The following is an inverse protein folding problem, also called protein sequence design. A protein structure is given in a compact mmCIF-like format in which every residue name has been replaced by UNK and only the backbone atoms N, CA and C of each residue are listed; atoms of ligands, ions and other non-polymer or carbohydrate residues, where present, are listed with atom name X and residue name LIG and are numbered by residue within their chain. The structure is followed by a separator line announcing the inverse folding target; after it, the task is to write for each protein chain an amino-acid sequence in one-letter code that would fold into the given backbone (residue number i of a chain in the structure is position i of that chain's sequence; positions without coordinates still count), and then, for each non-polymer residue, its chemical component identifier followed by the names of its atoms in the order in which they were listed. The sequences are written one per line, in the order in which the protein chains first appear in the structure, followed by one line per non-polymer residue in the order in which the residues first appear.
data_IF_801279796633
#
_entry.id   IF_801279796633
#
_cell.length_a   1.000
_cell.length_b   1.000
_cell.length_c   1.000
_cell.angle_alpha   90.00
_cell.angle_beta   90.00
_cell.angle_gamma   90.00
#
_symmetry.space_group_name_H-M   'P 1'
#
loop_
_entity.id
_entity.type
_entity.pdbx_description
1 polymer ?
#
# COMPACT_ATOMS: atom_id res chain seq x y z
N UNK A 1 5.91 12.83 54.41
CA UNK A 1 7.16 12.31 53.81
C UNK A 1 7.94 12.86 52.64
N UNK A 2 8.55 14.00 52.19
CA UNK A 2 8.51 14.48 50.97
C UNK A 2 10.55 14.20 50.31
N UNK A 3 10.24 13.05 49.37
CA UNK A 3 11.67 12.34 49.01
C UNK A 3 11.62 13.27 47.50
N UNK A 4 12.97 14.23 47.75
CA UNK A 4 13.49 15.10 46.60
C UNK A 4 14.16 14.00 46.29
N UNK A 5 14.48 13.96 44.82
CA UNK A 5 15.56 13.57 43.74
C UNK A 5 16.23 14.69 43.06
N UNK A 6 17.05 14.72 43.40
CA UNK A 6 18.65 15.88 42.54
C UNK A 6 18.68 15.30 41.30
N UNK A 7 18.30 16.30 40.71
CA UNK A 7 19.14 16.10 39.29
C UNK A 7 20.70 16.21 39.40
N UNK A 8 21.24 15.61 38.50
CA UNK A 8 22.56 15.63 38.13
C UNK A 8 23.06 15.85 36.74
N UNK A 9 23.22 17.62 36.57
CA UNK A 9 23.93 17.47 35.31
C UNK A 9 25.56 17.40 35.33
N UNK A 10 25.68 16.66 33.56
CA UNK A 10 27.03 16.90 33.76
C UNK A 10 27.17 16.38 32.08
N UNK A 11 27.87 17.84 31.85
CA UNK A 11 28.32 18.57 31.06
C UNK A 11 29.70 18.03 30.66
N UNK A 12 29.89 17.57 29.45
CA UNK A 12 31.91 16.60 28.94
C UNK A 12 31.54 17.69 27.23
N UNK A 13 32.01 18.56 26.90
CA UNK A 13 32.31 19.06 25.67
C UNK A 13 33.86 18.24 25.58
N UNK A 14 33.92 17.81 24.48
CA UNK A 14 35.48 17.59 24.11
C UNK A 14 35.44 17.79 22.53
N UNK A 15 35.90 18.78 22.22
CA UNK A 15 36.18 19.08 20.88
C UNK A 15 37.84 18.24 20.69
N UNK A 16 37.11 17.85 19.39
CA UNK A 16 38.72 17.14 18.96
C UNK A 16 38.97 17.68 17.59
N UNK A 17 39.91 19.05 16.94
CA UNK A 17 40.49 19.54 16.24
C UNK A 17 41.07 18.66 15.72
N UNK A 18 41.09 17.80 14.47
CA UNK A 18 42.07 17.32 13.74
C UNK A 18 42.44 18.16 12.28
N UNK A 19 43.57 18.75 12.53
CA UNK A 19 43.61 19.13 10.95
C UNK A 19 44.73 17.99 10.26
N UNK A 20 44.16 17.97 9.32
CA UNK A 20 44.64 16.94 8.23
C UNK A 20 44.88 17.37 6.88
N UNK A 21 46.09 18.06 6.24
CA UNK A 21 46.76 18.55 5.22
C UNK A 21 46.41 17.97 4.06
N UNK A 22 45.51 18.25 2.75
CA UNK A 22 46.07 17.95 1.49
C UNK A 22 47.23 17.98 1.00
N UNK A 23 47.73 16.63 0.04
CA UNK A 23 48.49 16.93 -0.82
C UNK A 23 47.75 16.91 -1.93
N UNK A 24 48.11 18.28 -2.72
CA UNK A 24 48.17 18.66 -3.88
C UNK A 24 49.19 17.69 -5.17
N UNK A 25 48.70 16.51 -5.80
CA UNK A 25 48.84 15.89 -6.54
C UNK A 25 47.75 15.17 -7.67
N UNK A 26 47.95 15.12 -8.67
CA UNK A 26 47.03 14.77 -9.87
C UNK A 26 45.97 15.03 -10.46
N UNK A 27 45.63 16.34 -11.54
CA UNK A 27 45.13 16.50 -12.21
C UNK A 27 45.73 15.57 -13.36
N UNK A 28 45.29 14.64 -14.28
CA UNK A 28 45.58 13.50 -15.14
C UNK A 28 44.53 12.47 -15.35
N UNK A 29 43.89 12.62 -16.21
CA UNK A 29 42.59 11.54 -16.41
C UNK A 29 41.19 11.81 -16.73
N UNK A 30 40.76 12.92 -17.28
CA UNK A 30 39.48 13.34 -17.72
C UNK A 30 39.58 13.54 -19.59
N UNK A 31 39.88 12.23 -19.71
CA UNK A 31 39.99 11.81 -21.21
C UNK A 31 39.78 10.59 -21.64
N UNK A 32 38.92 9.41 -20.95
CA UNK A 32 38.36 8.36 -21.70
C UNK A 32 37.05 8.21 -21.19
N UNK A 33 36.08 8.97 -21.50
CA UNK A 33 34.44 8.36 -21.30
C UNK A 33 34.04 8.87 -22.09
N UNK A 34 34.40 8.61 -23.62
CA UNK A 34 33.34 8.86 -24.94
C UNK A 34 33.92 8.01 -25.65
N UNK A 35 34.45 6.99 -25.21
CA UNK A 35 35.27 5.83 -26.51
C UNK A 35 33.97 5.14 -26.14
N UNK A 36 33.43 4.35 -25.16
CA UNK A 36 32.39 3.81 -24.48
C UNK A 36 31.29 3.92 -25.10
N UNK A 37 30.74 4.98 -25.38
CA UNK A 37 29.57 4.52 -25.30
C UNK A 37 28.88 4.46 -26.89
N UNK A 38 30.11 4.53 -27.34
CA UNK A 38 29.09 4.13 -29.33
C UNK A 38 29.65 2.65 -29.68
N UNK A 39 30.19 1.56 -29.21
CA UNK A 39 30.20 0.21 -29.59
C UNK A 39 29.28 -0.73 -29.16
N UNK A 40 28.32 -0.03 -28.58
CA UNK A 40 27.71 -1.26 -28.11
C UNK A 40 25.79 -0.75 -28.58
N UNK A 41 25.55 0.51 -28.93
CA UNK A 41 24.28 0.88 -29.59
C UNK A 41 24.27 -0.42 -30.74
N UNK A 42 24.52 -0.41 -31.69
CA UNK A 42 24.25 -1.66 -33.22
C UNK A 42 24.59 -2.56 -32.30
N UNK A 43 25.23 -3.15 -31.46
CA UNK A 43 24.91 -4.73 -30.70
C UNK A 43 24.37 -5.04 -29.94
N UNK A 44 23.36 -3.79 -29.33
CA UNK A 44 22.07 -3.61 -28.42
C UNK A 44 21.22 -3.88 -29.28
N UNK A 45 20.48 -3.05 -30.50
CA UNK A 45 19.96 -3.28 -31.37
C UNK A 45 19.88 -4.65 -32.19
N UNK A 46 20.89 -5.42 -32.63
CA UNK A 46 21.07 -6.38 -33.04
C UNK A 46 21.02 -8.17 -31.85
N UNK A 47 21.30 -7.43 -30.59
CA UNK A 47 20.43 -8.27 -29.85
C UNK A 47 19.09 -8.17 -29.29
N UNK A 48 18.21 -7.00 -29.37
CA UNK A 48 17.43 -6.54 -29.41
C UNK A 48 17.13 -6.98 -30.60
N UNK A 49 16.52 -8.86 -31.24
CA UNK A 49 16.21 -8.97 -32.25
C UNK A 49 14.43 -8.24 -32.35
N UNK A 50 13.76 -7.63 -33.33
CA UNK A 50 12.73 -7.34 -33.83
C UNK A 50 11.71 -8.64 -33.41
N UNK A 51 11.62 -8.90 -32.40
CA UNK A 51 10.49 -9.02 -31.47
C UNK A 51 9.12 -8.09 -31.54
N UNK A 52 8.20 -8.20 -33.02
CA UNK A 52 6.80 -7.36 -32.92
C UNK A 52 6.53 -7.91 -31.64
N UNK A 53 6.40 -7.07 -30.47
CA UNK A 53 5.49 -7.30 -29.45
C UNK A 53 4.68 -6.33 -29.89
N UNK A 54 3.65 -6.94 -30.14
CA UNK A 54 2.22 -6.95 -29.85
C UNK A 54 1.72 -6.34 -29.35
N UNK A 55 1.51 -4.60 -29.00
CA UNK A 55 1.57 -4.14 -27.72
C UNK A 55 0.19 -4.55 -27.57
N UNK A 56 -0.26 -5.39 -26.87
CA UNK A 56 -1.87 -5.41 -26.28
C UNK A 56 -1.79 -4.84 -25.65
N UNK A 57 -2.97 -3.93 -25.93
CA UNK A 57 -3.75 -3.28 -24.78
C UNK A 57 -4.36 -4.18 -23.86
N UNK A 58 -4.46 -3.58 -22.88
CA UNK A 58 -5.08 -4.72 -21.74
C UNK A 58 -6.35 -3.89 -21.65
N UNK A 59 -7.49 -4.15 -21.80
CA UNK A 59 -8.86 -3.27 -20.54
C UNK A 59 -8.40 -2.97 -18.99
N UNK A 60 -8.53 -1.64 -19.20
CA UNK A 60 -8.36 -0.88 -17.94
C UNK A 60 -9.54 0.22 -17.20
N UNK A 61 -9.20 0.10 -15.69
CA UNK A 61 -10.23 1.31 -15.21
C UNK A 61 -9.21 2.66 -15.36
N UNK A 62 -10.12 4.00 -15.73
CA UNK A 62 -9.04 5.03 -15.85
C UNK A 62 -8.28 5.06 -14.63
N UNK A 63 -7.17 5.96 -14.87
CA UNK A 63 -5.63 5.77 -13.70
C UNK A 63 -6.49 7.06 -13.34
N UNK A 64 -6.17 6.65 -11.64
CA UNK A 64 -6.25 7.68 -10.34
C UNK A 64 -4.67 8.20 -9.66
N UNK A 65 -4.93 9.28 -9.27
CA UNK A 65 -3.75 9.78 -8.71
C UNK A 65 -3.57 9.56 -7.12
N UNK A 66 -2.53 8.54 -6.85
CA UNK A 66 -2.36 8.75 -5.54
C UNK A 66 -1.87 10.14 -5.04
N UNK A 67 -2.80 11.12 -3.57
CA UNK A 67 -2.08 11.80 -2.90
C UNK A 67 -0.75 10.76 -1.34
N UNK A 68 -0.88 10.04 -0.94
CA UNK A 68 0.16 9.39 -0.71
C UNK A 68 0.99 8.82 -1.13
N UNK A 69 2.24 8.09 -0.51
CA UNK A 69 3.22 7.28 -1.38
C UNK A 69 2.64 5.38 -1.19
N UNK A 70 1.18 5.11 -1.41
CA UNK A 70 0.79 4.14 -1.56
C UNK A 70 0.67 3.23 -3.08
N UNK A 71 1.54 3.87 -4.15
CA UNK A 71 1.19 3.95 -5.28
C UNK A 71 1.12 2.29 -5.34
N UNK A 72 1.48 1.19 -4.67
CA UNK A 72 1.75 -0.09 -5.12
C UNK A 72 0.37 -0.55 -4.75
N UNK A 73 -0.52 -0.02 -3.75
CA UNK A 73 -1.50 -0.46 -3.36
C UNK A 73 -2.55 0.03 -4.59
N UNK A 74 -2.06 1.10 -5.21
CA UNK A 74 -3.09 1.52 -6.49
C UNK A 74 -2.82 0.85 -7.33
N UNK A 75 -1.83 0.01 -7.97
CA UNK A 75 -0.88 -0.93 -8.68
C UNK A 75 -1.33 -1.97 -8.55
N UNK A 76 -2.12 -2.52 -7.56
CA UNK A 76 -2.83 -3.73 -7.47
C UNK A 76 -4.59 -3.43 -7.42
N UNK A 77 -4.99 -2.72 -7.60
CA UNK A 77 -6.06 -2.29 -7.65
C UNK A 77 -6.08 -2.31 -9.24
N UNK A 78 -5.32 -1.29 -9.84
CA UNK A 78 -5.65 -1.21 -11.27
C UNK A 78 -5.84 -3.35 -12.14
N UNK A 79 -4.64 -3.68 -11.46
CA UNK A 79 -4.41 -4.87 -11.91
C UNK A 79 -5.55 -5.97 -11.42
N UNK A 80 -6.29 -5.92 -10.27
CA UNK A 80 -7.66 -6.61 -10.32
C UNK A 80 -8.33 -6.47 -11.19
N UNK A 81 -8.81 -4.70 -11.28
CA UNK A 81 -9.82 -4.66 -12.00
C UNK A 81 -9.74 -5.05 -13.48
N UNK A 82 -8.29 -5.17 -14.06
CA UNK A 82 -8.19 -5.26 -15.21
C UNK A 82 -8.04 -6.81 -15.79
N UNK A 83 -7.95 -7.87 -14.30
CA UNK A 83 -8.07 -9.36 -15.10
C UNK A 83 -9.61 -9.17 -15.06
N UNK A 84 -10.40 -8.94 -13.89
CA UNK A 84 -12.06 -8.75 -13.87
C UNK A 84 -12.93 -8.43 -14.68
N UNK A 85 -12.35 -6.84 -15.55
CA UNK A 85 -12.50 -6.60 -17.04
C UNK A 85 -12.12 -7.85 -18.10
N UNK A 86 -10.56 -8.12 -17.98
CA UNK A 86 -10.85 -9.08 -19.33
C UNK A 86 -11.39 -10.27 -19.08
N UNK A 87 -12.33 -10.66 -17.70
CA UNK A 87 -13.09 -11.69 -17.43
C UNK A 87 -14.40 -11.60 -18.23
N UNK A 88 -14.89 -10.13 -17.78
CA UNK A 88 -16.20 -9.51 -17.87
C UNK A 88 -16.05 -8.05 -18.47
N UNK A 89 -16.14 -7.83 -19.86
CA UNK A 89 -16.56 -6.87 -19.73
C UNK A 89 -17.09 -5.43 -19.17
N UNK A 90 -18.27 -6.18 -19.11
CA UNK A 90 -19.61 -5.78 -18.77
C UNK A 90 -19.39 -4.96 -17.17
N UNK A 91 -18.30 -5.64 -16.52
CA UNK A 91 -18.23 -5.52 -15.14
C UNK A 91 -17.22 -4.05 -14.53
N UNK A 92 -17.90 -3.31 -14.23
CA UNK A 92 -17.78 -1.81 -13.66
C UNK A 92 -17.33 -2.49 -12.20
N UNK A 93 -16.12 -2.38 -11.87
CA UNK A 93 -15.35 -2.42 -10.61
C UNK A 93 -14.44 -1.71 -10.75
N UNK A 94 -14.56 -0.90 -9.35
CA UNK A 94 -13.71 -0.18 -9.35
C UNK A 94 -13.33 0.00 -7.27
N UNK A 95 -12.10 -0.56 -7.49
CA UNK A 95 -11.76 -1.33 -6.21
C UNK A 95 -11.09 -0.02 -5.61
N UNK A 96 -11.86 0.20 -3.98
CA UNK A 96 -11.25 0.78 -3.06
C UNK A 96 -9.61 0.88 -2.97
N UNK A 97 -8.67 1.68 -3.47
CA UNK A 97 -7.06 1.68 -2.84
C UNK A 97 -7.47 2.49 -1.39
N UNK A 98 -8.31 3.18 -0.65
CA UNK A 98 -8.68 4.04 0.35
C UNK A 98 -9.11 2.51 1.37
N UNK A 99 -10.08 1.66 1.29
CA UNK A 99 -10.09 0.88 2.26
C UNK A 99 -8.72 0.10 2.43
N UNK A 100 -7.82 -0.68 1.65
CA UNK A 100 -6.63 -1.29 1.33
C UNK A 100 -5.41 -0.42 2.49
N UNK A 101 -5.74 0.86 2.54
CA UNK A 101 -4.90 1.64 2.53
C UNK A 101 -5.26 1.57 4.44
N UNK A 102 -6.58 1.40 4.69
CA UNK A 102 -7.06 1.65 5.66
C UNK A 102 -6.15 0.49 6.67
N UNK A 103 -7.19 -0.90 5.95
CA UNK A 103 -6.36 -1.94 6.84
C UNK A 103 -4.87 -1.82 6.77
N UNK A 104 -4.21 -1.51 5.97
CA UNK A 104 -2.54 -1.59 6.09
C UNK A 104 -1.90 -0.88 6.87
N UNK A 105 -3.07 0.82 7.32
CA UNK A 105 -2.49 1.36 8.32
C UNK A 105 -3.10 0.87 10.01
N UNK A 106 -4.34 0.29 9.65
CA UNK A 106 -4.73 -0.24 10.84
C UNK A 106 -3.85 -1.68 11.60
N UNK A 107 -3.38 -2.33 10.44
CA UNK A 107 -2.18 -3.73 11.30
C UNK A 107 -0.83 -3.13 11.66
N UNK A 108 -0.70 -1.54 10.97
CA UNK A 108 0.48 -0.87 11.79
C UNK A 108 0.18 -0.53 13.64
N UNK A 109 -0.85 0.03 13.72
CA UNK A 109 -1.66 0.70 15.22
C UNK A 109 -1.88 -0.34 16.18
N UNK A 110 -2.26 -1.60 15.31
CA UNK A 110 -2.52 -2.84 16.29
C UNK A 110 -1.80 -3.97 16.73
N UNK A 111 -0.70 -3.78 15.60
CA UNK A 111 0.08 -4.54 15.60
C UNK A 111 1.13 -4.68 16.94
N UNK A 112 2.08 -5.79 16.82
CA UNK A 112 3.13 -5.86 18.10
C UNK A 112 3.96 -4.70 18.81
N UNK A 113 4.42 -3.79 17.75
CA UNK A 113 5.21 -2.80 17.77
C UNK A 113 4.30 -1.78 17.11
N UNK A 114 3.64 -0.65 17.57
CA UNK A 114 3.29 0.63 17.56
C UNK A 114 4.04 1.69 16.95
N UNK A 115 4.38 2.22 15.72
CA UNK A 115 5.11 2.90 15.30
C UNK A 115 4.93 4.16 15.39
N UNK A 116 6.20 4.95 15.19
CA UNK A 116 6.17 6.69 15.86
C UNK A 116 5.43 7.44 14.66
N UNK A 117 5.48 6.75 13.32
CA UNK A 117 5.02 7.18 12.26
C UNK A 117 4.35 6.29 11.18
N UNK A 118 2.91 6.47 10.73
CA UNK A 118 2.37 5.90 9.32
C UNK A 118 2.85 5.63 8.89
N UNK A 119 3.40 4.50 8.22
CA UNK A 119 4.38 3.65 6.68
C UNK A 119 3.43 3.77 5.93
N UNK A 120 3.50 4.56 4.49
CA UNK A 120 2.10 4.33 3.49
C UNK A 120 3.07 3.27 2.54
N UNK A 121 4.52 3.17 2.77
CA UNK A 121 4.75 2.47 1.36
C UNK A 121 4.46 0.76 1.66
N UNK A 122 4.51 0.15 0.81
CA UNK A 122 4.85 -1.69 0.50
C UNK A 122 5.06 -2.19 0.04
N UNK A 123 4.48 -3.21 -0.29
CA UNK A 123 5.10 -4.10 -1.69
C UNK A 123 4.16 -5.43 -1.85
N UNK A 124 4.19 -5.95 -3.00
CA UNK A 124 3.18 -6.60 -3.77
C UNK A 124 2.94 -7.76 -2.72
N UNK A 125 4.16 -8.38 -1.70
CA UNK A 125 3.05 -9.46 -0.83
C UNK A 125 1.90 -9.18 -0.12
N UNK A 126 2.38 -7.72 0.44
CA UNK A 126 1.29 -7.27 1.81
C UNK A 126 0.12 -7.09 0.94
N UNK A 127 0.50 -6.20 -0.18
CA UNK A 127 -1.31 -6.48 -0.84
C UNK A 127 -1.59 -7.25 -1.53
N UNK A 128 -1.00 -8.91 -1.71
CA UNK A 128 -2.33 -9.80 -1.89
C UNK A 128 -2.47 -10.66 -0.41
N UNK A 129 -1.58 -10.36 0.42
CA UNK A 129 -2.14 -10.27 2.36
C UNK A 129 -3.54 -9.84 2.23
N UNK A 130 -3.09 -8.19 2.24
CA UNK A 130 -4.64 -7.41 2.38
C UNK A 130 -5.82 -8.07 1.79
N UNK A 131 -5.64 -8.62 0.09
CA UNK A 131 -6.85 -8.42 -0.69
C UNK A 131 -7.04 -10.29 -0.26
N UNK A 132 -6.55 -10.94 0.29
CA UNK A 132 -6.72 -12.10 1.03
C UNK A 132 -7.69 -12.32 1.87
N UNK A 133 -7.01 -11.69 3.14
CA UNK A 133 -7.59 -11.30 4.32
C UNK A 133 -8.23 -10.60 5.06
N UNK A 134 -8.54 -9.54 4.03
CA UNK A 134 -9.52 -8.45 4.04
C UNK A 134 -10.77 -8.31 2.73
N UNK A 135 -10.48 -9.08 1.75
CA UNK A 135 -11.48 -8.76 0.81
C UNK A 135 -11.06 -7.27 -0.39
N UNK A 136 -12.08 -7.11 -0.78
CA UNK A 136 -11.99 -6.03 -1.92
C UNK A 136 -13.36 -5.09 -1.50
N UNK A 137 -13.45 -4.05 -1.41
CA UNK A 137 -14.77 -2.83 -0.93
C UNK A 137 -14.86 -2.04 -2.60
N UNK A 138 -15.81 -1.71 -3.10
CA UNK A 138 -15.68 -0.69 -4.15
C UNK A 138 -15.54 0.84 -3.74
N UNK A 139 -14.91 1.69 -4.48
CA UNK A 139 -14.89 3.07 -3.71
C UNK A 139 -15.76 4.03 -3.29
N UNK A 140 -17.06 3.88 -3.99
CA UNK A 140 -18.49 4.27 -3.65
C UNK A 140 -18.98 3.87 -1.96
N UNK A 141 -18.77 2.21 -1.50
CA UNK A 141 -19.27 1.86 -0.89
C UNK A 141 -18.05 2.30 0.22
N UNK A 142 -16.67 3.02 0.09
CA UNK A 142 -16.16 3.02 1.31
C UNK A 142 -16.02 4.36 1.26
N UNK A 143 -15.57 5.11 0.43
CA UNK A 143 -15.22 6.88 0.47
C UNK A 143 -16.12 7.05 -0.28
N UNK A 144 -17.44 7.15 -0.44
CA UNK A 144 -18.08 7.88 -1.48
C UNK A 144 -18.01 9.02 -2.08
N UNK A 145 -17.02 9.79 -1.77
CA UNK A 145 -16.74 11.40 -2.19
C UNK A 145 -15.49 11.63 -2.68
N UNK A 146 -14.83 10.23 -2.61
CA UNK A 146 -13.29 9.89 -3.71
C UNK A 146 -13.74 9.01 -4.95
N UNK A 147 -14.96 8.42 -5.06
CA UNK A 147 -15.66 7.42 -5.96
C UNK A 147 -15.35 7.91 -7.13
N UNK A 148 -15.66 9.48 -7.32
CA UNK A 148 -15.15 9.82 -8.65
C UNK A 148 -14.09 10.88 -8.36
N UNK A 149 -13.16 10.93 -7.51
CA UNK A 149 -12.43 12.02 -7.59
C UNK A 149 -10.87 11.39 -8.06
N UNK A 150 -10.44 12.24 -8.80
CA UNK A 150 -8.86 11.91 -9.37
C UNK A 150 -7.70 11.28 -8.56
N UNK A 151 -8.22 12.23 -7.16
CA UNK A 151 -7.03 11.73 -6.50
C UNK A 151 -7.98 12.07 -4.86
N UNK A 152 -7.35 11.15 -4.00
CA UNK A 152 -8.13 10.91 -2.77
C UNK A 152 -8.03 12.00 -1.27
N UNK A 153 -8.34 12.81 -1.10
CA UNK A 153 -8.08 13.59 0.11
C UNK A 153 -8.04 13.20 1.41
N UNK A 154 -9.30 12.31 1.02
CA UNK A 154 -9.71 11.43 2.81
C UNK A 154 -8.29 10.58 2.89
N UNK A 155 -7.51 9.65 2.07
CA UNK A 155 -5.93 9.13 2.66
C UNK A 155 -5.79 10.26 3.06
N UNK A 156 -5.29 11.50 2.63
CA UNK A 156 -4.17 12.51 3.17
C UNK A 156 -4.91 12.99 4.92
N UNK A 157 -6.04 13.27 4.61
CA UNK A 157 -6.83 13.63 5.96
C UNK A 157 -6.33 12.70 6.92
N UNK A 158 -6.74 11.75 6.80
CA UNK A 158 -7.00 10.43 7.27
C UNK A 158 -5.19 9.55 8.20
N UNK A 159 -4.32 9.99 7.55
CA UNK A 159 -2.79 9.53 8.10
C UNK A 159 -2.48 11.24 8.92
N UNK A 160 -2.50 11.97 8.33
CA UNK A 160 -2.55 13.53 9.51
C UNK A 160 -3.23 12.73 10.56
N UNK A 161 -4.55 12.50 10.84
CA UNK A 161 -5.10 12.31 12.03
C UNK A 161 -4.73 11.27 12.97
N UNK A 162 -4.44 9.90 11.63
CA UNK A 162 -3.95 8.78 12.85
C UNK A 162 -2.21 9.75 13.46
N UNK A 163 -1.36 10.18 12.93
CA UNK A 163 -0.50 10.53 13.24
C UNK A 163 -0.59 11.10 14.24
N UNK A 164 -1.38 12.17 14.61
CA UNK A 164 -1.79 13.10 15.92
C UNK A 164 -2.27 12.15 16.85
N UNK A 165 -2.89 10.75 16.63
CA UNK A 165 -3.07 9.64 17.49
C UNK A 165 -2.12 9.24 18.05
N UNK A 166 -1.36 8.82 17.13
CA UNK A 166 0.38 8.12 17.31
C UNK A 166 0.91 9.16 18.45
N UNK A 167 1.18 10.50 18.21
CA UNK A 167 1.77 11.34 19.18
C UNK A 167 1.30 11.96 20.35
N UNK A 168 -0.27 11.28 20.51
CA UNK A 168 -0.69 11.57 21.92
C UNK A 168 -1.04 10.44 22.45
N UNK A 169 -0.65 9.20 22.37
CA UNK A 169 -0.74 7.76 22.60
C UNK A 169 -1.82 6.82 22.70
N UNK A 170 -2.97 7.87 21.80
CA UNK A 170 -4.28 6.99 21.62
C UNK A 170 -4.23 5.75 21.22
N UNK A 171 -3.11 5.21 20.67
CA UNK A 171 -2.90 4.14 20.34
C UNK A 171 -2.19 2.99 21.44
N UNK A 172 -1.77 3.51 22.54
CA UNK A 172 -1.16 2.70 23.71
C UNK A 172 -2.13 2.04 24.44
N UNK A 173 -2.03 0.66 24.29
CA UNK A 173 -2.17 -0.34 25.62
C UNK A 173 -4.12 -0.35 25.09
N UNK A 174 -4.34 0.93 24.29
CA UNK A 174 -5.41 0.43 23.52
C UNK A 174 -6.08 -1.08 23.34
N UNK A 175 -7.20 -1.17 23.86
CA UNK A 175 -7.76 -2.55 23.11
C UNK A 175 -8.25 -2.96 21.63
N UNK A 176 -8.72 -3.42 20.80
CA UNK A 176 -9.11 -3.63 19.58
C UNK A 176 -10.22 -2.75 19.11
N UNK A 177 -11.37 -2.62 20.17
CA UNK A 177 -12.39 -1.73 20.04
C UNK A 177 -11.97 -0.31 19.72
N UNK A 178 -11.35 0.07 21.15
CA UNK A 178 -10.68 1.40 21.02
C UNK A 178 -9.84 1.84 20.00
N UNK A 179 -8.79 0.63 19.53
CA UNK A 179 -8.38 1.21 18.03
C UNK A 179 -8.98 1.60 17.39
N UNK A 180 -10.02 0.33 17.51
CA UNK A 180 -10.47 0.63 15.82
C UNK A 180 -11.63 1.88 16.19
N UNK A 181 -12.70 2.59 16.49
CA UNK A 181 -13.14 3.11 16.84
C UNK A 181 -12.49 4.66 16.56
N UNK A 182 -11.25 5.13 17.18
CA UNK A 182 -10.26 6.01 16.90
C UNK A 182 -9.67 5.77 15.71
N UNK A 183 -9.51 5.17 14.88
CA UNK A 183 -8.82 4.78 13.69
C UNK A 183 -10.20 5.10 12.14
N UNK A 184 -11.33 4.65 13.00
CA UNK A 184 -12.77 4.73 12.23
C UNK A 184 -13.22 6.63 12.02
N UNK A 185 -13.04 6.90 12.97
CA UNK A 185 -12.67 8.61 13.75
C UNK A 185 -12.33 9.23 12.73
N UNK A 186 -10.93 8.83 12.70
CA UNK A 186 -9.51 9.99 11.65
C UNK A 186 -10.07 8.88 10.49
N UNK A 187 -10.50 8.26 9.86
CA UNK A 187 -10.95 8.07 8.46
C UNK A 187 -12.32 8.91 8.17
N UNK A 188 -12.84 8.94 9.33
CA UNK A 188 -14.03 9.77 9.23
C UNK A 188 -15.34 9.11 7.88
N UNK A 189 -14.85 7.82 8.33
CA UNK A 189 -16.29 6.38 7.86
C UNK A 189 -17.93 6.68 8.65
N UNK A 190 -18.59 6.71 7.68
CA UNK A 190 -19.71 6.37 7.91
C UNK A 190 -20.30 5.18 8.89
N UNK A 191 -21.50 5.94 9.76
CA UNK A 191 -21.90 4.43 10.33
C UNK A 191 -22.35 3.19 10.01
N UNK A 192 -22.44 3.10 8.78
CA UNK A 192 -22.83 2.39 7.69
C UNK A 192 -21.81 1.54 7.01
N UNK A 193 -20.83 1.96 6.44
CA UNK A 193 -19.17 1.35 6.39
C UNK A 193 -18.75 0.78 7.73
N UNK A 194 -18.55 1.47 8.99
CA UNK A 194 -17.93 0.97 10.35
C UNK A 194 -19.21 -0.37 10.54
N UNK A 195 -20.39 -0.27 10.36
CA UNK A 195 -21.37 -1.48 10.26
C UNK A 195 -21.10 -2.70 9.65
N UNK A 196 -20.48 -2.20 8.78
CA UNK A 196 -20.15 -3.48 7.36
C UNK A 196 -18.67 -4.10 7.97
N UNK A 197 -18.20 -2.92 8.23
CA UNK A 197 -16.61 -3.65 8.66
C UNK A 197 -16.23 -4.58 9.77
N UNK A 198 -17.62 -4.05 10.97
CA UNK A 198 -17.59 -4.40 12.26
C UNK A 198 -18.44 -6.22 12.06
N UNK A 199 -19.30 -6.21 10.98
CA UNK A 199 -20.08 -7.14 10.96
C UNK A 199 -18.50 -8.42 9.67
N UNK A 200 -17.82 -8.00 9.25
CA UNK A 200 -17.23 -8.73 8.72
C UNK A 200 -16.11 -9.33 9.47
N UNK A 201 -15.69 -8.46 10.49
CA UNK A 201 -14.09 -8.28 11.00
C UNK A 201 -13.87 -8.79 12.30
N UNK A 202 -15.49 -7.98 13.37
CA UNK A 202 -15.28 -7.76 14.79
C UNK A 202 -16.01 -9.11 15.40
N UNK A 203 -15.42 -9.61 16.60
CA UNK A 203 -16.06 -11.18 17.07
C UNK A 203 -17.32 -10.18 17.86
N UNK A 204 -18.07 -10.67 18.41
CA UNK A 204 -19.10 -10.29 19.05
C UNK A 204 -18.69 -9.72 20.36
N UNK A 205 -18.59 -8.57 20.65
CA UNK A 205 -18.62 -7.75 21.87
C UNK A 205 -17.02 -7.82 22.48
N UNK A 206 -16.10 -8.38 22.09
CA UNK A 206 -14.87 -8.33 22.46
C UNK A 206 -13.47 -7.62 21.77
N UNK A 207 -14.25 -6.56 20.76
CA UNK A 207 -12.79 -5.76 19.92
C UNK A 207 -11.86 -6.63 19.09
N UNK A 208 -12.07 -7.92 19.19
CA UNK A 208 -11.39 -9.03 18.79
C UNK A 208 -11.33 -9.25 17.33
N UNK A 209 -10.50 -8.45 16.31
CA UNK A 209 -10.38 -9.23 14.68
C UNK A 209 -10.45 -10.81 14.48
N UNK A 210 -11.49 -11.03 13.38
CA UNK A 210 -11.87 -12.55 13.41
C UNK A 210 -10.66 -13.00 12.67
N UNK A 211 -10.05 -14.05 12.78
CA UNK A 211 -9.33 -15.00 12.15
C UNK A 211 -10.35 -15.14 10.87
N UNK A 212 -10.25 -14.45 9.50
CA UNK A 212 -11.30 -15.13 8.57
C UNK A 212 -12.34 -13.99 8.41
N UNK A 213 -12.51 -13.63 7.49
CA UNK A 213 -13.92 -12.65 7.73
C UNK A 213 -14.99 -13.38 7.15
N UNK A 214 -15.83 -12.98 7.68
CA UNK A 214 -17.21 -13.33 7.51
C UNK A 214 -18.11 -12.32 6.45
N UNK A 215 -17.90 -12.45 5.08
CA UNK A 215 -18.51 -11.57 4.09
C UNK A 215 -19.75 -11.60 3.90
N UNK A 216 -20.74 -12.32 4.44
CA UNK A 216 -22.38 -12.73 3.78
C UNK A 216 -22.76 -11.57 4.55
N UNK A 217 -23.78 -10.82 3.47
CA UNK A 217 -24.65 -9.89 3.93
C UNK A 217 -23.43 -8.35 3.96
N UNK A 218 -22.58 -8.63 3.75
CA UNK A 218 -21.59 -6.88 3.72
C UNK A 218 -21.56 -6.45 2.25
N UNK A 219 -21.00 -5.06 2.03
CA UNK A 219 -20.95 -4.85 0.99
C UNK A 219 -19.06 -4.96 0.29
N UNK A 220 -18.56 -5.99 1.07
CA UNK A 220 -17.29 -6.18 1.08
C UNK A 220 -17.15 -7.50 0.02
N UNK A 221 -16.69 -7.32 -0.38
CA UNK A 221 -16.52 -8.48 -1.96
C UNK A 221 -15.23 -9.74 -1.33
N UNK A 222 -15.68 -11.12 -1.57
CA UNK A 222 -14.81 -12.28 -1.43
C UNK A 222 -13.94 -12.36 -2.50
N UNK A 223 -12.97 -11.94 -2.61
CA UNK A 223 -11.87 -12.33 -3.44
C UNK A 223 -11.91 -13.89 -4.37
N UNK A 224 -12.31 -15.11 -3.80
CA UNK A 224 -12.74 -16.21 -4.24
C UNK A 224 -14.14 -16.01 -5.16
N UNK A 225 -14.57 -15.30 -4.64
CA UNK A 225 -15.94 -14.78 -5.76
C UNK A 225 -15.52 -14.20 -6.93
N UNK A 226 -14.41 -13.46 -7.18
CA UNK A 226 -14.50 -12.63 -8.21
C UNK A 226 -14.07 -13.07 -9.32
N UNK A 227 -14.50 -13.60 -10.57
CA UNK A 227 -13.75 -14.13 -12.06
C UNK A 227 -12.88 -13.31 -12.38
N UNK A 228 -11.87 -14.03 -12.43
CA UNK A 228 -10.47 -12.86 -13.52
C UNK A 228 -10.15 -13.65 -14.83
N UNK A 229 -9.60 -13.06 -15.33
CA UNK A 229 -8.96 -13.58 -16.61
C UNK A 229 -7.33 -12.96 -16.71
N UNK A 230 -6.24 -14.01 -16.86
CA UNK A 230 -5.02 -13.11 -17.11
C UNK A 230 -4.25 -14.12 -18.06
N UNK A 231 -3.26 -13.88 -18.90
CA UNK A 231 -2.23 -14.25 -19.44
C UNK A 231 -0.95 -14.99 -19.17
N UNK A 232 -0.47 -15.78 -18.82
CA UNK A 232 0.60 -16.27 -18.43
C UNK A 232 1.58 -16.94 -19.44
N UNK A 233 2.75 -16.55 -19.49
CA UNK A 233 4.19 -17.83 -20.13
C UNK A 233 4.26 -18.87 -19.54
N UNK A 234 3.34 -19.78 -20.33
CA UNK A 234 4.32 -21.26 -19.75
C UNK A 234 5.25 -21.70 -20.62
N UNK A 235 6.66 -22.33 -20.57
CA UNK A 235 7.04 -22.88 -21.45
C UNK A 235 7.46 -21.87 -22.66
N UNK A 236 7.22 -20.59 -22.44
CA UNK A 236 7.86 -19.51 -23.64
C UNK A 236 5.98 -19.02 -24.65
N UNK A 237 5.30 -19.86 -23.99
CA UNK A 237 3.60 -20.04 -24.95
C UNK A 237 2.85 -18.93 -24.02
N UNK A 238 2.31 -17.92 -24.45
CA UNK A 238 1.03 -17.37 -23.73
C UNK A 238 -0.01 -18.38 -23.37
N UNK A 239 -0.63 -18.39 -22.20
CA UNK A 239 -1.92 -19.21 -21.72
C UNK A 239 -2.62 -18.33 -20.81
N UNK A 240 -3.93 -18.57 -21.84
CA UNK A 240 -4.94 -17.83 -21.01
C UNK A 240 -5.62 -18.49 -19.99
N UNK A 241 -5.70 -17.71 -18.68
CA UNK A 241 -6.26 -18.20 -17.25
C UNK A 241 -7.51 -17.88 -17.44
N UNK A 242 -8.54 -18.23 -17.11
CA UNK A 242 -9.83 -18.24 -16.29
C UNK A 242 -9.89 -18.69 -14.86
N UNK A 243 -9.87 -17.85 -13.62
CA UNK A 243 -10.22 -18.04 -12.70
C UNK A 243 -10.37 -17.61 -11.14
N UNK A 244 -10.69 -17.29 -9.66
CA UNK A 244 -10.78 -15.89 -9.13
C UNK A 244 -9.67 -15.87 -8.63
N UNK A 245 -10.24 -14.40 -8.03
CA UNK A 245 -9.07 -13.91 -7.94
C UNK A 245 -7.63 -14.52 -7.12
N UNK A 246 -8.04 -15.60 -6.04
CA UNK A 246 -7.61 -15.71 -4.87
C UNK A 246 -6.23 -16.84 -5.24
N UNK A 247 -6.65 -17.29 -6.50
CA UNK A 247 -6.01 -18.52 -7.47
C UNK A 247 -4.56 -17.50 -8.46
N UNK A 248 -5.30 -16.00 -8.53
CA UNK A 248 -4.52 -15.78 -9.08
C UNK A 248 -3.36 -14.89 -8.37
N UNK A 249 -3.73 -14.47 -7.69
CA UNK A 249 -2.64 -13.97 -6.54
C UNK A 249 -1.74 -14.89 -6.06
#
# INVERSE_FOLDING_TARGET
MVIQRKKRLMSTTRKLTRTFGLPLAALAGLASCDAAGALDQDRYEERVGKTEQAITDVAHTPVERQSIGNCWLYSQATWVESMALSADPTQELDVSQSYWTYWHWFDQVTGFRVPDEIQTGGFQFKSHAIVRDRGLMVEEDFVPEDALAEMSDRQSAAKAAINRALENGDFDNADGQKARQSFDDAWGLSPEVRAQLDQAFMEDGEGTLRQGADLTGTKIMDPAELKVRYTELVNGKAEVRDTNLIQAI
#
